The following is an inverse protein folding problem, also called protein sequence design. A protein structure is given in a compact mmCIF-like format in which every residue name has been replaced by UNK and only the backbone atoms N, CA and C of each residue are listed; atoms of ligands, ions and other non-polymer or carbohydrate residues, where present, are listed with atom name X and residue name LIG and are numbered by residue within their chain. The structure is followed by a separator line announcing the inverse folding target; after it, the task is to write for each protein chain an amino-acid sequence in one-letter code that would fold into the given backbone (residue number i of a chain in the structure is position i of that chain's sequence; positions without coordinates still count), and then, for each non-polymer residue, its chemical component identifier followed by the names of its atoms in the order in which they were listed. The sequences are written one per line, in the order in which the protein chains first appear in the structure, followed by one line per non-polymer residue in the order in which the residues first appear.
data_IF_686226272482
#
_entry.id   IF_686226272482
#
_cell.length_a   1.000
_cell.length_b   1.000
_cell.length_c   1.000
_cell.angle_alpha   90.00
_cell.angle_beta   90.00
_cell.angle_gamma   90.00
#
_symmetry.space_group_name_H-M   'P 1'
#
loop_
_entity.id
_entity.type
_entity.pdbx_description
1 polymer ?
#
# COMPACT_ATOMS: atom_id res chain seq x y z
N UNK A 1 -6.49 -5.82 15.31
CA UNK A 1 -5.22 -4.62 14.95
C UNK A 1 -5.34 -4.16 15.92
N UNK A 2 -3.54 -4.01 16.44
CA UNK A 2 -3.81 -2.75 17.75
C UNK A 2 -3.44 -1.62 16.93
N UNK A 3 -4.03 -0.45 17.73
CA UNK A 3 -3.80 0.91 16.98
C UNK A 3 -2.60 0.92 16.87
N UNK A 4 -2.35 1.72 16.05
CA UNK A 4 -0.43 2.34 15.37
C UNK A 4 -0.29 2.95 16.47
N UNK A 5 -0.65 4.09 17.42
CA UNK A 5 -0.41 4.64 18.65
C UNK A 5 0.01 4.07 19.89
N UNK A 6 -0.02 2.54 19.92
CA UNK A 6 0.07 1.63 20.61
C UNK A 6 0.84 0.47 20.47
N UNK A 7 1.66 0.68 19.05
CA UNK A 7 2.72 -0.80 18.53
C UNK A 7 3.79 0.21 18.26
N UNK A 8 5.01 -0.44 18.72
CA UNK A 8 6.30 -0.15 17.86
C UNK A 8 6.79 -0.13 16.89
N UNK A 9 6.98 0.99 16.13
CA UNK A 9 7.43 1.18 14.37
C UNK A 9 8.56 -0.24 14.26
N UNK A 10 8.66 -0.78 13.55
CA UNK A 10 9.79 -1.73 13.04
C UNK A 10 10.45 -0.85 11.72
N UNK A 11 11.77 -1.04 12.13
CA UNK A 11 12.54 -0.60 11.19
C UNK A 11 13.03 -1.47 10.11
N UNK A 12 12.56 -1.54 9.36
CA UNK A 12 13.15 -2.51 8.11
C UNK A 12 14.56 -2.34 7.25
N UNK A 13 15.74 -2.68 7.10
CA UNK A 13 16.57 -2.34 6.41
C UNK A 13 16.58 -2.13 5.06
N UNK A 14 17.06 -1.08 4.62
CA UNK A 14 16.92 -0.82 2.96
C UNK A 14 17.56 -2.33 2.21
N UNK A 15 16.95 -2.69 0.92
CA UNK A 15 17.25 -3.93 0.09
C UNK A 15 18.84 -3.47 -0.04
N UNK A 16 19.41 -5.07 -0.16
CA UNK A 16 20.83 -5.39 -0.56
C UNK A 16 21.28 -5.16 -2.32
N UNK A 17 19.76 -5.49 -3.07
CA UNK A 17 20.03 -5.96 -4.42
C UNK A 17 20.60 -7.42 -4.21
N UNK A 18 20.96 -8.28 -2.99
CA UNK A 18 21.70 -9.33 -3.34
C UNK A 18 20.89 -10.48 -2.75
N UNK A 19 20.29 -10.18 -1.61
CA UNK A 19 19.87 -11.12 -0.83
C UNK A 19 18.37 -10.55 -0.93
N UNK A 20 18.23 -9.45 -0.81
CA UNK A 20 16.97 -8.93 -0.23
C UNK A 20 16.65 -7.76 -1.47
N UNK A 21 15.55 -7.72 -2.09
CA UNK A 21 15.34 -6.72 -2.63
C UNK A 21 13.88 -5.80 -3.02
N UNK A 22 14.02 -4.43 -3.59
CA UNK A 22 12.57 -3.90 -3.57
C UNK A 22 11.33 -4.13 -3.73
N UNK A 23 10.43 -3.54 -3.24
CA UNK A 23 8.98 -4.66 -4.22
C UNK A 23 8.79 -4.60 -5.43
N UNK A 24 9.21 -3.44 -6.11
CA UNK A 24 8.91 -3.37 -7.87
C UNK A 24 9.81 -4.15 -8.47
N UNK A 25 11.31 -4.70 -7.87
CA UNK A 25 11.80 -5.30 -8.71
C UNK A 25 11.12 -7.18 -8.80
N UNK A 26 10.65 -7.20 -7.19
CA UNK A 26 9.97 -8.45 -6.88
C UNK A 26 8.84 -9.03 -7.91
N UNK A 27 8.01 -7.94 -7.68
CA UNK A 27 6.83 -7.81 -8.78
C UNK A 27 7.22 -8.17 -10.24
N UNK A 28 8.04 -7.63 -10.73
CA UNK A 28 8.47 -7.21 -12.14
C UNK A 28 8.81 -9.04 -12.76
N UNK A 29 9.48 -9.73 -11.72
CA UNK A 29 9.74 -11.26 -11.71
C UNK A 29 8.76 -12.21 -11.73
N UNK A 30 7.94 -11.87 -11.18
CA UNK A 30 6.37 -12.50 -10.75
C UNK A 30 5.69 -12.32 -12.41
N UNK A 31 5.92 -11.90 -13.07
CA UNK A 31 5.28 -11.58 -14.85
C UNK A 31 3.91 -11.49 -14.85
N UNK A 32 3.41 -10.90 -13.41
CA UNK A 32 1.99 -10.35 -13.22
C UNK A 32 1.30 -9.29 -13.97
N UNK A 33 0.65 -8.88 -14.86
CA UNK A 33 -0.15 -8.00 -15.54
C UNK A 33 -1.57 -7.84 -15.29
N UNK A 34 -1.84 -6.37 -16.25
CA UNK A 34 -3.54 -6.49 -15.76
C UNK A 34 -3.35 -5.53 -17.15
N UNK A 35 -4.25 -5.83 -18.34
CA UNK A 35 -5.02 -4.92 -19.00
C UNK A 35 -5.11 -3.12 -18.49
N UNK A 36 -4.23 -1.93 -18.70
CA UNK A 36 -5.10 -0.57 -18.00
C UNK A 36 -6.74 -0.08 -18.10
N UNK A 37 -7.45 -0.90 -18.98
CA UNK A 37 -8.46 -0.14 -19.22
C UNK A 37 -9.64 -0.85 -19.03
N UNK A 38 -9.35 -1.89 -17.96
CA UNK A 38 -10.16 -2.52 -17.29
C UNK A 38 -10.61 -2.35 -15.86
N UNK A 39 -11.61 -1.86 -15.08
CA UNK A 39 -11.64 -1.43 -13.94
C UNK A 39 -10.57 -2.01 -12.70
N UNK A 40 -10.30 -1.25 -11.63
CA UNK A 40 -10.01 -1.96 -10.78
C UNK A 40 -10.54 -3.46 -9.75
N UNK A 41 -9.91 -4.75 -9.86
CA UNK A 41 -10.47 -5.63 -9.42
C UNK A 41 -10.56 -5.40 -7.78
N UNK A 42 -9.65 -4.98 -7.59
CA UNK A 42 -9.85 -4.57 -5.94
C UNK A 42 -10.78 -3.44 -5.63
N UNK A 43 -11.96 -3.66 -5.48
CA UNK A 43 -13.15 -2.49 -4.74
C UNK A 43 -12.99 -2.24 -3.32
N UNK A 44 -13.56 -1.52 -2.87
CA UNK A 44 -14.11 -1.25 -1.68
C UNK A 44 -15.61 -1.04 -1.58
N UNK A 45 -15.86 -1.38 -0.19
CA UNK A 45 -17.33 -1.47 -0.09
C UNK A 45 -17.79 0.20 0.51
N UNK A 46 -16.78 0.71 1.02
CA UNK A 46 -16.90 2.08 1.59
C UNK A 46 -15.29 2.68 1.23
N UNK A 47 -15.40 3.45 -0.35
CA UNK A 47 -14.16 4.32 -0.42
C UNK A 47 -13.80 5.65 0.32
N UNK A 48 -14.01 5.34 1.07
CA UNK A 48 -14.13 6.61 2.42
C UNK A 48 -13.33 5.93 3.51
N UNK A 49 -13.22 4.60 3.79
CA UNK A 49 -13.04 3.80 5.29
C UNK A 49 -10.98 3.59 5.22
N UNK A 50 -10.24 4.25 3.87
CA UNK A 50 -9.00 4.04 4.06
C UNK A 50 -8.50 5.49 4.89
N UNK A 51 -9.59 6.75 4.12
CA UNK A 51 -8.93 7.64 4.47
C UNK A 51 -9.12 8.44 6.54
N UNK A 52 -10.73 7.37 6.62
CA UNK A 52 -11.28 7.62 7.50
C UNK A 52 -11.02 7.25 8.80
N UNK A 53 -10.27 5.57 8.43
CA UNK A 53 -10.19 4.61 9.54
C UNK A 53 -8.80 4.22 9.37
N UNK A 54 -8.51 3.53 8.07
CA UNK A 54 -7.20 2.72 8.07
C UNK A 54 -5.98 3.80 8.49
N UNK A 55 -6.32 4.46 7.74
CA UNK A 55 -4.43 5.54 7.26
C UNK A 55 -4.53 6.07 9.14
N UNK A 56 -5.92 7.10 9.61
CA UNK A 56 -6.02 7.72 10.52
C UNK A 56 -5.21 6.81 12.39
N UNK A 57 -5.62 5.78 12.31
CA UNK A 57 -6.06 4.97 13.31
C UNK A 57 -4.87 4.00 13.54
N UNK A 58 -4.41 3.20 11.97
CA UNK A 58 -3.88 1.80 11.82
C UNK A 58 -2.81 2.14 11.36
N UNK A 59 -2.19 3.73 10.67
CA UNK A 59 -1.14 4.00 9.78
C UNK A 59 -0.89 3.20 8.42
N UNK A 60 -2.19 2.80 7.71
CA UNK A 60 -2.49 2.63 6.38
C UNK A 60 -1.76 1.04 5.83
N UNK A 61 -2.12 0.00 7.34
CA UNK A 61 -1.94 -1.18 6.71
C UNK A 61 -1.48 -2.11 5.43
N UNK A 62 -2.38 -1.48 4.78
CA UNK A 62 -2.53 -1.60 3.30
C UNK A 62 -1.26 -1.83 2.52
N UNK A 63 -0.46 -0.48 2.66
CA UNK A 63 0.41 -0.19 2.37
C UNK A 63 1.61 -1.41 2.43
N UNK A 64 1.30 -1.97 3.75
CA UNK A 64 2.52 -2.88 4.03
C UNK A 64 2.94 -4.20 3.94
N UNK A 65 1.06 -4.68 4.43
CA UNK A 65 0.40 -6.14 3.53
C UNK A 65 1.07 -6.73 2.85
N UNK A 66 0.51 -5.50 1.92
CA UNK A 66 0.54 -5.81 0.03
C UNK A 66 1.44 -6.46 -0.48
N UNK A 67 1.60 -7.43 -1.14
CA UNK A 67 3.09 -8.06 -1.49
C UNK A 67 3.18 -7.59 -2.87
N UNK A 68 2.74 -6.81 -3.37
CA UNK A 68 3.04 -6.21 -4.83
C UNK A 68 2.68 -4.55 -4.70
N UNK A 69 2.49 -4.17 -4.00
CA UNK A 69 2.10 -2.61 -3.47
C UNK A 69 0.99 -1.93 -4.82
N UNK A 70 0.01 -2.62 -4.30
CA UNK A 70 -1.60 -2.26 -4.90
C UNK A 70 -2.19 -1.21 -4.17
N UNK A 71 -1.71 -0.97 -3.06
CA UNK A 71 -2.30 0.17 -2.61
C UNK A 71 -1.49 1.36 -1.92
N UNK A 72 -1.51 2.68 -2.49
CA UNK A 72 -0.38 3.68 -2.18
C UNK A 72 -1.54 4.80 -1.92
N UNK A 73 -1.26 5.77 -0.72
CA UNK A 73 -1.48 7.08 -0.36
C UNK A 73 -0.87 7.82 -0.93
N UNK A 74 -1.36 8.81 -2.19
CA UNK A 74 -1.16 9.89 -2.52
C UNK A 74 -1.73 11.47 -1.70
N UNK A 75 -0.68 12.46 -1.85
CA UNK A 75 -1.49 13.63 -1.31
C UNK A 75 -2.40 14.49 -2.47
N UNK A 76 -3.37 14.70 -2.26
CA UNK A 76 -4.19 15.31 -3.26
C UNK A 76 -3.99 17.10 -3.39
N UNK A 77 -3.65 17.25 -2.24
CA UNK A 77 -3.01 18.89 -1.97
C UNK A 77 -2.10 18.53 -0.90
N UNK A 78 -1.81 19.97 -0.26
CA UNK A 78 -0.99 19.87 0.94
C UNK A 78 -1.15 18.95 2.07
N UNK A 79 -2.32 18.54 2.62
CA UNK A 79 -2.71 18.18 3.69
C UNK A 79 -3.50 16.41 3.65
N UNK A 80 -4.29 16.12 2.49
CA UNK A 80 -5.37 15.62 2.26
C UNK A 80 -5.02 14.01 2.04
N UNK A 81 -4.33 13.04 2.13
CA UNK A 81 -3.99 12.10 1.25
C UNK A 81 -5.50 11.06 1.36
N UNK A 82 -5.16 10.32 -0.15
CA UNK A 82 -6.36 9.32 -0.51
C UNK A 82 -5.60 8.07 -1.14
N UNK A 83 -6.23 6.96 -1.12
CA UNK A 83 -5.90 6.08 -1.59
C UNK A 83 -6.14 5.67 -3.15
N UNK A 84 -4.85 5.53 -3.64
CA UNK A 84 -4.84 5.00 -4.77
C UNK A 84 -5.12 3.23 -4.67
N UNK A 85 -5.72 2.65 -5.70
CA UNK A 85 -5.61 1.02 -5.89
C UNK A 85 -4.76 0.89 -8.06
N UNK A 86 -3.48 0.38 -7.52
CA UNK A 86 -2.84 0.00 -8.80
C UNK A 86 -3.13 -1.16 -9.10
N UNK A 87 -3.76 -1.29 -10.48
CA UNK A 87 -3.91 -2.44 -10.91
C UNK A 87 -2.86 -3.34 -11.25
#
# INVERSE_FOLDING_TARGET
MKKASSCQTIDYPKPDGKISFDLLSSVALSGTNHDHDQPSHLTLLDDTTPERINLPIYDGPEQRYCPAGKWIYNMLDCITPLLSIDK
#
